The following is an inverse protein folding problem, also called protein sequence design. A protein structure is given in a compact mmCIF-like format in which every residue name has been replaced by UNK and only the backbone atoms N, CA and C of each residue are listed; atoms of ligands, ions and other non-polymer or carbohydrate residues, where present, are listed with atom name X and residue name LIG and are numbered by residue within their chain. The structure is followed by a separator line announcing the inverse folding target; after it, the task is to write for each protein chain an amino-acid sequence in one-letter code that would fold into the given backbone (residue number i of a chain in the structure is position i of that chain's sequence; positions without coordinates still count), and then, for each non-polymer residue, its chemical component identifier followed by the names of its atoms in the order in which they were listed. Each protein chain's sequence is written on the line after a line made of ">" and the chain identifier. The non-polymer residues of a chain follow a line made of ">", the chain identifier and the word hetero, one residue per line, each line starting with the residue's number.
data_IF_627585110856
#
_entry.id   IF_627585110856
#
_cell.length_a   1.000
_cell.length_b   1.000
_cell.length_c   1.000
_cell.angle_alpha   90.00
_cell.angle_beta   90.00
_cell.angle_gamma   90.00
#
_symmetry.space_group_name_H-M   'P 1'
#
loop_
_entity.id
_entity.type
_entity.pdbx_description
1 polymer ?
#
# COMPACT_ATOMS: atom_id res chain seq x y z
N UNK A 1 12.66 -2.27 13.10
CA UNK A 1 12.06 -0.80 12.74
C UNK A 1 11.12 -0.56 13.92
N UNK A 2 11.46 0.87 13.35
CA UNK A 2 10.89 1.74 14.17
C UNK A 2 9.02 1.65 14.65
N UNK A 3 8.42 1.82 13.63
CA UNK A 3 6.91 1.27 13.54
C UNK A 3 6.31 0.31 13.97
N UNK A 4 7.34 -1.20 14.31
CA UNK A 4 7.02 -1.71 15.27
C UNK A 4 7.37 -1.82 16.62
N UNK A 5 8.40 -1.12 17.22
CA UNK A 5 8.55 -0.75 18.17
C UNK A 5 6.92 0.17 18.52
N UNK A 6 7.27 1.15 18.17
CA UNK A 6 6.14 2.41 18.18
C UNK A 6 4.76 1.86 18.64
N UNK A 7 4.21 0.80 17.95
CA UNK A 7 2.72 0.09 17.55
C UNK A 7 2.77 -0.55 19.46
N UNK A 8 3.96 -1.46 19.07
CA UNK A 8 4.16 -2.48 20.41
C UNK A 8 4.17 -1.21 21.85
N UNK A 9 4.81 0.05 22.04
CA UNK A 9 5.00 1.03 23.42
C UNK A 9 3.44 1.56 23.01
N UNK A 10 2.39 1.84 22.14
CA UNK A 10 0.55 1.81 22.02
C UNK A 10 0.36 0.85 22.46
N UNK A 11 0.44 -0.14 22.30
CA UNK A 11 -0.27 -1.52 22.54
C UNK A 11 -0.05 -1.71 23.93
N UNK A 12 1.27 -1.52 25.07
CA UNK A 12 1.29 -1.34 26.39
C UNK A 12 0.94 -0.12 26.92
N UNK A 13 1.23 0.91 26.42
CA UNK A 13 -0.28 2.20 26.97
C UNK A 13 -1.48 2.04 26.86
N UNK A 14 -2.14 1.14 26.07
CA UNK A 14 -3.02 1.01 26.41
C UNK A 14 -3.42 -0.31 27.42
N UNK A 15 -2.80 -1.55 27.45
CA UNK A 15 -3.11 -2.30 28.14
C UNK A 15 -2.80 -1.65 29.29
N UNK A 16 -2.07 -0.38 30.18
CA UNK A 16 -2.28 0.33 31.12
C UNK A 16 -3.40 1.15 31.61
N UNK A 17 -3.88 1.12 30.51
CA UNK A 17 -5.02 2.35 30.60
C UNK A 17 -4.63 3.41 30.81
N UNK A 18 -3.26 3.93 30.14
CA UNK A 18 -2.89 5.01 29.67
C UNK A 18 -3.11 5.68 28.54
N UNK A 19 -4.62 6.29 28.71
CA UNK A 19 -4.64 7.14 27.43
C UNK A 19 -4.12 8.29 27.01
N UNK A 20 -3.54 9.03 27.92
CA UNK A 20 -2.90 10.38 27.41
C UNK A 20 -1.64 9.76 26.50
N UNK A 21 -0.77 8.46 27.31
CA UNK A 21 0.28 8.59 26.34
C UNK A 21 -0.06 7.86 25.12
N UNK A 22 -1.28 6.77 25.14
CA UNK A 22 -1.38 5.76 24.16
C UNK A 22 -1.88 6.87 22.68
N UNK A 23 -2.55 7.95 23.22
CA UNK A 23 -2.61 9.05 21.79
C UNK A 23 -1.92 9.82 21.85
N UNK A 24 -1.15 10.14 22.29
CA UNK A 24 0.58 10.94 21.79
C UNK A 24 0.60 9.92 20.96
N UNK A 25 1.49 8.55 21.34
CA UNK A 25 1.95 7.66 20.66
C UNK A 25 1.31 7.32 19.20
N UNK A 26 0.16 7.38 19.24
CA UNK A 26 -0.98 7.25 17.80
C UNK A 26 -0.56 8.79 16.91
N UNK A 27 -0.51 9.41 17.67
CA UNK A 27 -0.21 11.14 16.79
C UNK A 27 1.15 11.02 16.00
N UNK A 28 2.35 10.17 16.92
CA UNK A 28 3.77 10.31 16.47
C UNK A 28 3.39 9.21 15.28
N UNK A 29 2.37 7.95 15.06
CA UNK A 29 2.54 6.91 14.29
C UNK A 29 1.97 7.52 13.18
N UNK A 30 0.66 8.44 13.15
CA UNK A 30 0.34 8.88 12.06
C UNK A 30 1.14 9.82 11.52
N UNK A 31 2.14 10.67 11.77
CA UNK A 31 3.04 11.74 11.51
C UNK A 31 3.87 10.77 10.46
N UNK A 32 4.79 9.62 11.06
CA UNK A 32 5.10 8.85 10.41
C UNK A 32 4.37 8.25 9.13
N UNK A 33 3.64 7.81 9.38
CA UNK A 33 3.13 7.01 8.29
C UNK A 33 2.47 8.31 7.08
N UNK A 34 2.69 9.46 7.19
CA UNK A 34 2.21 10.56 6.80
C UNK A 34 3.52 10.90 5.81
N UNK A 35 4.79 10.97 6.96
CA UNK A 35 6.16 11.51 6.10
C UNK A 35 6.60 10.38 5.28
N UNK A 36 6.13 8.73 5.51
CA UNK A 36 6.34 7.39 4.36
C UNK A 36 5.40 7.63 2.85
N UNK A 37 4.40 8.06 3.21
CA UNK A 37 3.39 8.63 2.24
C UNK A 37 4.12 9.29 1.09
N UNK A 38 4.51 10.75 1.77
CA UNK A 38 4.85 11.48 1.41
C UNK A 38 6.41 11.66 0.06
N UNK A 39 6.97 10.55 0.92
CA UNK A 39 8.20 9.83 -0.08
C UNK A 39 7.78 8.71 -1.11
N UNK A 40 6.74 7.84 -0.86
CA UNK A 40 6.44 6.89 -2.16
C UNK A 40 6.58 7.45 -3.15
N UNK A 41 6.88 7.15 -4.01
CA UNK A 41 7.02 7.16 -5.34
C UNK A 41 5.60 7.12 -6.10
N UNK A 42 5.07 7.90 -7.14
CA UNK A 42 3.90 8.12 -7.67
C UNK A 42 3.19 6.42 -7.74
N UNK A 43 4.14 5.79 -8.52
CA UNK A 43 3.74 4.72 -9.14
C UNK A 43 3.66 3.70 -8.04
N UNK A 44 3.95 3.27 -6.97
CA UNK A 44 3.80 2.62 -5.45
C UNK A 44 2.70 3.03 -4.85
N UNK A 45 2.47 4.33 -5.29
CA UNK A 45 0.90 4.84 -4.64
C UNK A 45 -0.44 4.28 -5.42
N UNK A 46 -0.10 4.39 -7.33
CA UNK A 46 -0.87 4.46 -7.73
C UNK A 46 -1.22 2.30 -7.42
N UNK A 47 -0.19 1.54 -7.70
CA UNK A 47 -0.36 0.41 -7.21
C UNK A 47 -1.15 0.02 -5.95
N UNK A 48 -0.78 0.88 -4.97
CA UNK A 48 -1.90 0.64 -3.81
C UNK A 48 -3.23 1.10 -3.79
N UNK A 49 -3.71 2.28 -4.71
CA UNK A 49 -4.66 2.74 -4.97
C UNK A 49 -5.75 1.77 -5.94
N UNK A 50 -4.90 0.41 -6.65
CA UNK A 50 -5.51 -0.17 -7.71
C UNK A 50 -5.86 -2.05 -6.95
N UNK A 51 -4.96 -1.99 -5.41
CA UNK A 51 -4.73 -2.89 -4.79
C UNK A 51 -6.03 -2.64 -3.77
N UNK A 52 -6.70 -1.66 -3.25
CA UNK A 52 -6.96 -1.02 -2.43
C UNK A 52 -8.97 -1.00 -3.20
N UNK A 53 -9.24 -1.09 -4.47
CA UNK A 53 -10.06 -1.43 -5.29
C UNK A 53 -10.93 -3.24 -5.45
N UNK A 54 -12.02 -3.47 -4.93
CA UNK A 54 -12.43 -3.97 -4.71
C UNK A 54 -12.69 -5.46 -5.38
N UNK A 55 -12.58 -4.77 -6.90
CA UNK A 55 -13.25 -5.95 -7.70
C UNK A 55 -12.32 -4.87 -9.53
N UNK A 56 -12.18 -5.57 -10.23
CA UNK A 56 -11.58 -5.01 -11.58
C UNK A 56 -12.41 -4.13 -12.16
N UNK A 57 -13.70 -4.02 -12.45
CA UNK A 57 -14.48 -2.94 -12.41
C UNK A 57 -13.94 -1.73 -11.95
N UNK A 58 -13.98 -1.65 -10.17
CA UNK A 58 -13.31 -0.78 -9.85
C UNK A 58 -11.91 -0.19 -9.80
N UNK A 59 -11.43 -0.82 -10.62
CA UNK A 59 -9.82 -0.35 -10.76
C UNK A 59 -10.07 0.35 -12.14
N UNK A 60 -11.01 0.46 -13.13
CA UNK A 60 -11.12 1.44 -14.30
C UNK A 60 -11.19 2.70 -13.74
N UNK A 61 -11.87 3.42 -12.62
CA UNK A 61 -11.82 4.99 -12.38
C UNK A 61 -10.20 5.66 -11.95
N UNK A 62 -9.61 4.86 -10.56
CA UNK A 62 -8.28 4.87 -10.76
C UNK A 62 -7.35 5.03 -11.90
N UNK A 63 -7.36 3.97 -12.79
CA UNK A 63 -6.82 4.06 -13.81
C UNK A 63 -6.64 5.15 -15.27
N UNK A 64 -8.28 5.07 -15.55
CA UNK A 64 -8.62 6.99 -15.99
C UNK A 64 -7.79 7.86 -15.27
N UNK A 65 -7.94 8.23 -14.19
CA UNK A 65 -7.80 9.25 -14.00
C UNK A 65 -6.03 9.39 -13.78
N UNK A 66 -5.32 8.87 -13.76
CA UNK A 66 -3.95 8.42 -13.60
C UNK A 66 -3.21 7.99 -14.73
N UNK A 67 -3.62 8.53 -16.09
CA UNK A 67 -2.96 8.12 -17.52
C UNK A 67 -1.25 8.27 -17.15
N UNK A 68 -0.81 9.23 -16.62
CA UNK A 68 0.50 9.64 -16.99
C UNK A 68 1.77 8.28 -16.38
N UNK A 69 0.82 7.69 -15.48
CA UNK A 69 1.17 6.54 -14.71
C UNK A 69 1.39 5.07 -15.73
N UNK A 70 0.25 5.40 -16.88
CA UNK A 70 0.40 4.18 -18.20
C UNK A 70 1.44 3.86 -18.54
N UNK A 71 2.47 3.37 -18.20
CA UNK A 71 3.81 3.34 -19.11
C UNK A 71 4.58 1.75 -17.85
N UNK A 72 5.71 1.53 -18.88
CA UNK A 72 6.32 0.24 -18.59
C UNK A 72 6.71 0.17 -17.21
N UNK A 73 7.18 1.45 -16.77
CA UNK A 73 7.47 1.03 -15.25
C UNK A 73 6.92 0.81 -14.24
N UNK A 74 5.20 1.22 -14.34
CA UNK A 74 4.21 0.56 -13.60
C UNK A 74 4.02 -1.22 -13.83
N UNK A 75 4.73 -1.78 -14.60
CA UNK A 75 4.30 -2.74 -15.11
C UNK A 75 5.57 -3.51 -14.08
N UNK A 76 6.78 -2.98 -14.59
CA UNK A 76 8.07 -3.21 -13.09
C UNK A 76 8.03 -3.58 -11.73
N UNK A 77 6.89 -2.36 -11.56
CA UNK A 77 6.74 -2.18 -10.34
C UNK A 77 5.97 -2.96 -10.18
N UNK A 78 4.72 -3.56 -10.17
CA UNK A 78 3.74 -4.83 -10.15
C UNK A 78 4.68 -6.28 -9.60
N UNK A 79 4.91 -6.26 -11.24
CA UNK A 79 6.03 -7.61 -11.26
C UNK A 79 6.86 -7.65 -9.48
N UNK A 80 8.16 -6.75 -9.13
CA UNK A 80 8.73 -6.22 -7.97
C UNK A 80 8.02 -7.31 -7.02
N UNK A 81 6.41 -6.32 -6.68
CA UNK A 81 5.59 -6.55 -5.71
C UNK A 81 4.90 -7.77 -5.73
N UNK A 82 4.83 -8.78 -6.82
CA UNK A 82 4.72 -9.97 -6.90
C UNK A 82 5.40 -10.74 -6.70
N UNK A 83 6.84 -10.81 -6.55
CA UNK A 83 8.06 -11.59 -6.09
C UNK A 83 8.11 -11.04 -4.70
N UNK A 84 8.14 -10.35 -4.08
CA UNK A 84 8.09 -9.96 -2.94
C UNK A 84 7.14 -10.64 -2.10
N UNK A 85 5.58 -10.29 -2.56
CA UNK A 85 4.66 -11.26 -2.17
C UNK A 85 4.30 -12.34 -2.16
N UNK A 86 5.19 -13.04 -3.42
CA UNK A 86 5.15 -14.30 -3.13
C UNK A 86 6.49 -15.41 -2.16
N UNK A 87 7.60 -14.61 -1.69
CA UNK A 87 8.46 -15.03 -1.41
C UNK A 87 7.80 -15.07 0.34
N UNK A 88 7.01 -13.66 0.39
CA UNK A 88 6.59 -13.67 1.99
C UNK A 88 5.38 -15.02 1.99
N UNK A 89 4.53 -15.57 1.37
CA UNK A 89 3.95 -16.83 1.16
C UNK A 89 2.61 -16.00 1.63
N UNK A 90 2.16 -14.93 0.78
CA UNK A 90 0.94 -14.38 0.61
C UNK A 90 0.37 -14.27 -0.98
N UNK A 91 -0.48 -15.75 -0.68
CA UNK A 91 -1.49 -15.70 -2.58
C UNK A 91 -1.88 -15.06 -2.80
N UNK A 92 -3.14 -14.46 -2.08
CA UNK A 92 -4.08 -13.76 -1.96
C UNK A 92 -3.50 -12.65 -2.78
N UNK A 93 -2.72 -11.69 -2.46
CA UNK A 93 -2.30 -10.97 -2.19
C UNK A 93 -1.20 -10.93 -3.65
N UNK A 94 -0.64 -11.93 -4.17
CA UNK A 94 0.15 -12.29 -5.70
C UNK A 94 -1.10 -12.55 -6.12
N UNK A 95 -2.25 -12.88 -6.08
CA UNK A 95 -3.49 -12.98 -7.10
C UNK A 95 -3.56 -11.61 -7.77
N UNK A 96 -4.05 -10.61 -6.64
CA UNK A 96 -4.85 -9.76 -6.44
C UNK A 96 -3.64 -8.61 -7.45
N UNK A 97 -2.50 -8.65 -7.04
CA UNK A 97 -1.02 -7.77 -7.95
C UNK A 97 -1.30 -8.68 -9.54
N UNK A 98 -1.98 -9.38 -9.74
CA UNK A 98 -1.61 -10.12 -11.22
C UNK A 98 -2.97 -9.99 -12.14
N UNK A 99 -4.14 -9.87 -11.52
CA UNK A 99 -5.39 -8.85 -11.56
C UNK A 99 -5.13 -7.46 -12.13
N UNK A 100 -4.24 -6.79 -11.07
CA UNK A 100 -3.94 -5.31 -11.49
C UNK A 100 -3.32 -5.25 -12.45
N UNK A 101 -2.15 -6.22 -12.85
CA UNK A 101 -1.16 -6.00 -14.03
C UNK A 101 -2.30 -6.57 -15.32
N UNK A 102 -2.75 -7.17 -15.40
CA UNK A 102 -3.85 -7.52 -16.41
C UNK A 102 -4.42 -6.42 -16.50
N UNK A 103 -4.88 -5.75 -15.44
CA UNK A 103 -6.06 -4.20 -15.79
C UNK A 103 -5.38 -3.50 -16.80
N UNK A 104 -4.13 -3.11 -16.07
CA UNK A 104 -2.69 -2.56 -16.61
C UNK A 104 -2.58 -2.84 -18.32
N UNK A 105 -2.35 -3.81 -18.28
CA UNK A 105 -1.89 -3.92 -20.14
C UNK A 105 -2.93 -4.03 -20.88
N UNK A 106 -4.33 -4.34 -20.48
CA UNK A 106 -5.63 -3.97 -20.83
C UNK A 106 -5.90 -2.64 -21.35
N UNK A 107 -5.62 -1.38 -20.38
CA UNK A 107 -5.44 -0.10 -20.82
C UNK A 107 -4.33 0.43 -21.38
N UNK A 108 -3.32 -0.13 -21.41
CA UNK A 108 -2.39 0.48 -22.29
C UNK A 108 -2.33 -0.27 -24.02
N UNK A 109 -3.22 -1.33 -23.86
CA UNK A 109 -3.31 -1.70 -25.21
C UNK A 109 -4.48 -1.01 -26.02
#
# INVERSE_FOLDING_TARGET
>A
NFLAVLTANIQEADRRGDAAVSGKLREIYETAMNLLRAQMPPQIRFVNELLAAPDEPSMQAPIDANPEQLNDEILLVVDDAVEVFTEQGQPQVVQKLKDVRSMLEKSMA
#
